data_IF_116505588469
#
_entry.id   IF_116505588469
#
_cell.length_a   1.000
_cell.length_b   1.000
_cell.length_c   1.000
_cell.angle_alpha   90.00
_cell.angle_beta   90.00
_cell.angle_gamma   90.00
#
_symmetry.space_group_name_H-M   'P 1'
#
loop_
_entity.id
_entity.type
_entity.pdbx_description
1 polymer ?
#
# COMPACT_ATOMS: atom_id res chain seq x y z
N UNK A 1 5.97 2.10 14.39
CA UNK A 1 5.95 3.20 14.35
C UNK A 1 6.42 3.62 12.82
N UNK A 2 6.35 4.93 12.53
CA UNK A 2 6.90 5.78 11.56
C UNK A 2 7.41 6.78 11.60
N UNK A 3 8.59 6.94 10.79
CA UNK A 3 9.57 8.06 11.09
C UNK A 3 9.70 8.73 9.58
N UNK A 4 9.69 9.99 9.60
CA UNK A 4 9.94 11.11 8.13
C UNK A 4 11.05 11.86 8.35
N UNK A 5 12.13 11.26 7.68
CA UNK A 5 13.19 11.90 7.74
C UNK A 5 14.03 12.87 6.50
N UNK A 6 12.83 13.29 5.69
CA UNK A 6 13.22 14.29 4.62
C UNK A 6 13.32 15.95 5.27
N UNK A 7 12.93 16.36 5.64
CA UNK A 7 12.60 17.72 6.77
C UNK A 7 14.55 17.47 7.48
N UNK A 8 14.62 16.71 8.45
CA UNK A 8 15.95 16.19 9.58
C UNK A 8 17.20 16.10 8.63
N UNK A 9 16.90 15.17 7.45
CA UNK A 9 18.27 15.00 6.56
C UNK A 9 19.07 16.46 6.56
N UNK A 10 20.48 15.97 6.85
CA UNK A 10 21.32 16.89 6.38
C UNK A 10 22.01 16.77 4.93
N UNK A 11 22.33 15.08 4.57
CA UNK A 11 23.22 14.91 3.77
C UNK A 11 23.09 13.39 4.13
N UNK A 12 24.25 13.02 2.85
CA UNK A 12 24.58 11.43 3.12
C UNK A 12 24.27 10.50 1.45
N UNK A 13 25.18 9.42 1.85
CA UNK A 13 24.47 8.39 0.66
C UNK A 13 24.07 7.06 1.30
N UNK A 14 23.36 6.48 0.31
CA UNK A 14 23.14 5.11 0.03
C UNK A 14 23.47 4.41 -1.37
N UNK A 15 24.01 3.03 -1.15
CA UNK A 15 24.61 2.47 -1.97
C UNK A 15 23.62 1.01 -2.20
N UNK A 16 23.29 1.03 -3.82
CA UNK A 16 22.78 -0.34 -4.18
C UNK A 16 23.99 -0.48 -5.29
N UNK A 17 25.37 -0.71 -5.26
CA UNK A 17 25.79 -1.02 -6.26
C UNK A 17 26.62 -2.63 -6.17
N UNK A 18 26.01 -3.35 -4.73
CA UNK A 18 26.21 -4.63 -4.81
C UNK A 18 24.82 -5.35 -4.88
N UNK A 19 24.07 -6.01 -5.47
CA UNK A 19 22.95 -6.51 -5.86
C UNK A 19 22.24 -7.42 -4.41
N UNK A 20 21.15 -6.86 -4.02
CA UNK A 20 20.66 -7.65 -2.92
C UNK A 20 20.82 -7.21 -1.46
N UNK A 21 21.77 -5.73 -1.58
CA UNK A 21 22.33 -5.00 -0.33
C UNK A 21 22.24 -3.41 -0.86
N UNK A 22 21.84 -3.33 -0.17
CA UNK A 22 21.88 -1.32 0.31
C UNK A 22 22.34 -0.59 1.39
N UNK A 23 23.35 -0.22 1.13
CA UNK A 23 24.39 0.45 2.13
C UNK A 23 24.54 1.92 2.26
N UNK A 24 25.18 2.60 3.49
CA UNK A 24 25.02 3.53 3.60
C UNK A 24 25.73 4.80 4.98
N UNK A 25 25.53 5.81 4.68
CA UNK A 25 25.52 6.70 5.99
C UNK A 25 24.51 8.04 5.63
N UNK A 26 23.64 8.45 6.46
CA UNK A 26 23.12 9.99 6.06
C UNK A 26 23.32 10.47 7.80
N UNK A 27 23.62 11.85 7.23
CA UNK A 27 23.39 12.50 8.52
C UNK A 27 21.86 13.34 9.19
N UNK A 28 21.93 13.84 10.26
CA UNK A 28 20.45 13.90 10.26
C UNK A 28 20.95 15.07 11.24
N UNK A 29 20.11 16.17 11.57
CA UNK A 29 20.18 17.21 12.04
C UNK A 29 19.19 16.99 13.67
N UNK A 30 20.06 17.22 14.41
CA UNK A 30 20.04 16.47 16.02
C UNK A 30 20.80 15.27 16.36
N UNK A 31 21.23 14.81 15.35
CA UNK A 31 21.92 13.69 16.07
C UNK A 31 23.66 14.14 15.79
N UNK A 32 24.52 13.59 16.72
CA UNK A 32 25.80 13.83 16.52
C UNK A 32 26.55 12.76 15.66
N UNK A 33 25.49 11.40 15.67
CA UNK A 33 26.19 10.45 15.09
C UNK A 33 25.92 10.34 13.52
N UNK A 34 26.49 10.13 12.39
CA UNK A 34 25.61 9.84 11.81
C UNK A 34 25.21 8.69 11.45
N UNK A 35 23.61 7.99 11.15
CA UNK A 35 22.99 7.11 10.66
C UNK A 35 23.68 6.21 10.14
N UNK A 36 24.04 4.96 10.16
CA UNK A 36 24.43 3.97 9.65
C UNK A 36 23.41 3.05 8.77
N UNK A 37 23.12 2.63 7.39
CA UNK A 37 21.90 2.18 6.68
C UNK A 37 23.43 0.35 6.17
N UNK A 38 22.81 -0.26 6.74
CA UNK A 38 22.42 -1.72 6.15
C UNK A 38 21.43 -2.42 5.84
N UNK A 39 21.15 -3.02 4.79
CA UNK A 39 19.47 -3.36 4.51
C UNK A 39 19.60 -4.42 3.05
N UNK A 40 18.71 -5.49 3.31
CA UNK A 40 18.43 -6.65 2.48
C UNK A 40 17.67 -5.96 1.32
N UNK A 41 17.95 -6.08 0.57
CA UNK A 41 17.18 -5.78 -1.02
C UNK A 41 17.66 -4.76 -1.53
N UNK A 42 16.98 -4.17 -2.86
CA UNK A 42 17.70 -3.48 -3.71
C UNK A 42 16.87 -1.93 -3.78
N UNK A 43 17.39 -0.85 -4.59
CA UNK A 43 16.20 -0.10 -5.46
C UNK A 43 15.78 -0.49 -6.50
N UNK A 44 14.86 0.22 -7.20
CA UNK A 44 14.14 -0.14 -7.73
C UNK A 44 14.78 0.49 -9.67
N UNK A 45 14.54 0.11 -10.37
CA UNK A 45 15.23 0.00 -11.93
C UNK A 45 15.61 1.53 -12.14
N UNK A 46 15.07 2.07 -11.90
CA UNK A 46 15.68 3.86 -11.85
C UNK A 46 16.76 3.85 -11.31
N UNK A 47 16.84 3.30 -10.20
CA UNK A 47 18.29 3.66 -9.73
C UNK A 47 19.15 2.66 -9.30
N UNK A 48 18.39 1.30 -9.46
CA UNK A 48 19.19 0.68 -8.98
C UNK A 48 20.79 0.15 -9.87
N UNK A 49 21.81 -0.31 -9.25
CA UNK A 49 23.28 -0.64 -9.10
C UNK A 49 23.79 0.52 -8.86
N UNK A 50 22.98 2.09 -8.52
CA UNK A 50 23.28 2.98 -8.39
C UNK A 50 23.98 3.32 -6.98
N UNK A 51 24.59 4.60 -6.49
CA UNK A 51 24.98 5.23 -5.39
C UNK A 51 24.26 6.40 -5.56
N UNK A 52 23.49 6.47 -4.67
CA UNK A 52 22.75 7.78 -4.66
C UNK A 52 22.97 8.52 -3.62
N UNK A 53 24.06 10.05 -4.02
CA UNK A 53 24.01 11.07 -2.56
C UNK A 53 23.28 12.20 -2.65
N UNK A 54 22.31 12.24 -1.29
CA UNK A 54 21.37 13.13 -0.88
C UNK A 54 22.33 14.20 -0.34
N UNK A 55 21.52 15.47 -0.55
CA UNK A 55 22.00 16.82 -0.24
C UNK A 55 20.85 17.51 0.45
N UNK A 56 20.55 18.54 1.38
CA UNK A 56 19.16 18.65 1.87
C UNK A 56 19.79 20.36 2.20
N UNK A 57 19.44 21.28 0.80
CA UNK A 57 19.60 22.65 0.59
C UNK A 57 18.87 23.61 1.93
N UNK A 58 18.07 23.02 2.64
CA UNK A 58 16.72 23.90 3.45
C UNK A 58 16.64 23.00 4.56
N UNK A 59 17.65 22.37 5.24
CA UNK A 59 17.37 21.49 6.09
C UNK A 59 16.51 21.96 7.55
N UNK A 60 15.85 21.35 7.80
CA UNK A 60 14.75 21.46 9.38
C UNK A 60 14.59 20.73 10.08
N UNK A 61 15.73 20.67 11.29
CA UNK A 61 15.42 19.50 12.23
C UNK A 61 13.80 19.26 12.61
N UNK A 62 13.26 18.49 13.15
CA UNK A 62 11.98 17.94 13.80
C UNK A 62 12.68 17.39 14.80
N UNK A 63 13.60 17.80 15.76
CA UNK A 63 14.33 17.18 16.95
C UNK A 63 13.76 16.04 17.83
N UNK A 64 12.28 15.68 17.38
CA UNK A 64 11.37 14.96 18.51
C UNK A 64 11.22 13.36 17.50
N UNK A 65 11.43 13.71 16.12
CA UNK A 65 11.32 12.19 15.70
C UNK A 65 12.89 11.64 15.55
N UNK A 66 13.72 12.29 14.86
CA UNK A 66 15.06 12.17 15.53
C UNK A 66 15.53 11.18 16.90
N UNK A 67 15.20 11.66 17.71
CA UNK A 67 15.28 10.87 19.20
C UNK A 67 15.45 9.44 18.93
N UNK A 68 14.33 9.44 18.15
CA UNK A 68 13.68 8.00 18.26
C UNK A 68 14.80 6.94 17.03
N UNK A 69 15.36 7.63 16.31
CA UNK A 69 16.22 6.61 14.86
C UNK A 69 17.39 6.46 16.26
N UNK A 70 17.85 5.03 15.74
CA UNK A 70 18.70 4.83 16.17
C UNK A 70 19.78 4.47 15.06
N UNK A 71 21.46 4.52 15.98
CA UNK A 71 22.22 5.45 14.68
C UNK A 71 22.46 4.05 13.76
N UNK A 72 22.32 2.74 14.08
CA UNK A 72 22.51 1.40 13.29
C UNK A 72 21.05 1.04 12.89
N UNK A 73 21.13 1.11 11.18
CA UNK A 73 20.11 0.88 11.22
C UNK A 73 20.02 -0.71 10.23
N UNK A 74 19.42 -1.22 10.58
CA UNK A 74 19.54 -3.34 9.95
C UNK A 74 18.55 -3.16 9.79
N UNK A 75 17.79 -3.84 8.63
CA UNK A 75 16.60 -4.40 8.08
C UNK A 75 16.72 -4.54 6.57
N UNK A 76 15.08 -4.14 6.03
CA UNK A 76 15.10 -4.51 5.08
C UNK A 76 14.63 -3.43 3.89
N UNK A 77 15.12 -3.28 2.56
CA UNK A 77 14.63 -2.60 2.09
C UNK A 77 13.12 -2.43 1.81
N UNK A 78 12.31 -1.29 1.17
CA UNK A 78 10.74 -1.44 1.04
C UNK A 78 11.09 -0.96 -0.50
N UNK A 79 10.01 0.36 -0.84
CA UNK A 79 10.17 0.28 -2.16
C UNK A 79 10.93 2.11 -2.00
N UNK A 80 12.43 1.65 -2.66
CA UNK A 80 13.56 2.91 -3.23
C UNK A 80 13.26 3.32 -4.31
N UNK A 81 13.26 4.56 -4.63
CA UNK A 81 12.91 5.33 -6.42
C UNK A 81 13.40 6.75 -5.95
N UNK A 82 13.50 7.09 -6.92
CA UNK A 82 13.73 8.57 -7.79
C UNK A 82 12.98 9.06 -8.97
N UNK A 83 12.27 7.99 -9.17
CA UNK A 83 11.43 8.55 -10.90
C UNK A 83 10.08 8.58 -10.17
N UNK A 84 9.53 8.93 -8.93
CA UNK A 84 7.82 8.46 -8.90
C UNK A 84 7.85 10.10 -9.38
N UNK A 85 6.62 9.97 -10.25
CA UNK A 85 6.03 11.00 -10.23
C UNK A 85 4.41 11.63 -9.43
N UNK A 86 4.94 12.63 -9.16
CA UNK A 86 3.55 13.13 -7.99
C UNK A 86 2.91 14.47 -8.92
N UNK A 87 2.05 14.75 -8.86
CA UNK A 87 1.36 16.18 -8.92
C UNK A 87 0.84 16.81 -7.53
N UNK A 88 0.90 16.36 -6.59
CA UNK A 88 0.62 16.45 -5.18
C UNK A 88 1.66 15.82 -4.50
N UNK A 89 1.54 16.56 -3.28
CA UNK A 89 3.01 15.85 -1.68
C UNK A 89 1.43 15.10 -1.46
N UNK A 90 1.40 13.55 -1.00
CA UNK A 90 1.03 12.91 -0.05
C UNK A 90 0.82 13.36 1.32
N UNK A 91 0.00 13.62 2.07
CA UNK A 91 -0.34 14.37 3.33
C UNK A 91 0.66 14.10 4.64
N UNK A 92 1.40 14.93 5.07
CA UNK A 92 1.85 14.85 6.43
C UNK A 92 0.75 14.36 7.37
N UNK A 93 1.26 13.78 7.89
CA UNK A 93 0.26 13.48 9.36
C UNK A 93 0.04 14.59 10.43
N UNK A 94 1.28 15.52 10.62
CA UNK A 94 1.92 16.50 11.47
C UNK A 94 2.63 17.29 11.00
N UNK A 95 2.11 18.98 10.18
CA UNK A 95 3.27 19.74 10.26
C UNK A 95 2.36 20.78 9.86
N UNK A 96 1.98 21.26 10.65
CA UNK A 96 1.05 23.18 10.49
C UNK A 96 2.07 24.29 9.72
N UNK A 97 3.48 23.52 9.44
CA UNK A 97 4.16 24.27 8.81
C UNK A 97 5.56 23.45 8.00
N UNK A 98 4.61 23.14 7.10
CA UNK A 98 6.12 22.86 5.37
C UNK A 98 5.59 23.97 4.95
N UNK A 99 7.17 24.89 5.01
CA UNK A 99 7.71 25.68 4.32
C UNK A 99 7.93 25.70 3.05
N UNK A 100 7.79 24.41 2.22
CA UNK A 100 7.88 24.06 0.92
C UNK A 100 6.72 24.12 0.37
N UNK A 101 6.21 25.31 -0.74
CA UNK A 101 5.39 25.58 -1.17
C UNK A 101 5.15 24.01 -2.29
N UNK A 102 3.83 24.01 -2.21
CA UNK A 102 3.39 22.89 -3.15
C UNK A 102 4.08 22.92 -4.52
N UNK A 103 4.59 21.71 -4.82
CA UNK A 103 5.36 21.60 -6.58
C UNK A 103 4.35 21.90 -7.59
N UNK A 104 4.64 23.06 -8.14
CA UNK A 104 4.35 23.70 -9.58
C UNK A 104 4.26 22.71 -10.68
N UNK A 105 3.16 21.81 -11.01
CA UNK A 105 3.17 20.61 -11.63
C UNK A 105 3.71 19.37 -11.39
N UNK A 106 3.95 18.89 -12.76
CA UNK A 106 4.60 17.27 -12.40
C UNK A 106 5.91 17.11 -11.72
N UNK A 107 6.67 16.64 -10.75
CA UNK A 107 7.97 16.69 -9.88
C UNK A 107 8.22 15.14 -9.98
N UNK A 108 9.36 15.25 -10.06
CA UNK A 108 10.08 13.21 -9.73
C UNK A 108 9.99 13.68 -7.73
N UNK A 109 9.86 12.72 -7.50
CA UNK A 109 9.98 12.79 -6.27
C UNK A 109 10.63 11.19 -5.77
N UNK A 110 11.66 11.79 -4.67
CA UNK A 110 12.58 10.57 -4.16
C UNK A 110 11.95 10.25 -3.13
N UNK A 111 11.49 8.84 -2.89
CA UNK A 111 10.63 8.29 -2.12
C UNK A 111 11.65 6.76 -1.76
N UNK A 112 12.13 6.95 -0.70
CA UNK A 112 13.22 5.63 -0.05
C UNK A 112 12.21 5.21 1.31
N UNK A 113 11.79 3.99 1.22
CA UNK A 113 11.45 3.52 2.27
C UNK A 113 12.33 2.21 2.89
N UNK A 114 11.98 1.91 4.39
CA UNK A 114 12.53 0.96 5.06
C UNK A 114 11.94 0.67 5.82
N UNK A 115 12.47 -0.86 6.37
CA UNK A 115 11.95 -1.58 8.28
C UNK A 115 13.47 -1.66 8.43
N UNK A 116 13.17 -1.52 9.88
CA UNK A 116 14.40 -2.15 10.40
C UNK A 116 13.91 -3.16 11.57
N UNK A 117 14.91 -3.52 12.16
CA UNK A 117 14.77 -4.45 13.64
C UNK A 117 14.31 -4.20 14.62
N UNK A 118 14.41 -3.13 14.96
CA UNK A 118 12.97 -2.21 15.65
C UNK A 118 11.85 -1.84 15.24
N UNK A 119 11.52 -2.47 14.62
CA UNK A 119 10.02 -2.89 14.13
C UNK A 119 9.29 -0.64 13.77
N UNK A 120 10.59 -0.29 13.29
CA UNK A 120 10.32 1.42 12.73
C UNK A 120 10.34 0.84 11.45
N UNK A 121 9.37 1.52 10.76
CA UNK A 121 9.18 1.84 9.03
C UNK A 121 10.00 3.57 9.03
N UNK A 122 10.97 3.43 8.14
CA UNK A 122 11.77 4.93 7.94
C UNK A 122 11.30 5.40 6.53
N UNK A 123 10.85 6.35 6.24
CA UNK A 123 10.92 6.91 5.34
C UNK A 123 11.21 8.50 4.48
N UNK A 124 11.83 8.36 3.66
CA UNK A 124 12.25 10.13 3.15
C UNK A 124 11.62 10.06 1.56
N UNK A 125 10.81 11.42 1.45
CA UNK A 125 9.90 11.47 0.77
C UNK A 125 10.02 12.96 0.29
N UNK A 126 10.99 13.10 -0.80
CA UNK A 126 11.03 14.42 -1.14
C UNK A 126 11.65 15.02 -2.47
N UNK A 127 10.96 16.03 -2.83
CA UNK A 127 11.12 16.43 -4.43
C UNK A 127 12.27 17.50 -4.15
N UNK A 128 12.36 17.89 -2.93
CA UNK A 128 13.78 19.21 -3.01
C UNK A 128 15.02 18.98 -2.57
N UNK A 129 15.14 17.56 -1.91
CA UNK A 129 16.48 17.06 -1.91
C UNK A 129 16.87 17.03 -3.20
N UNK A 130 18.50 17.48 -3.02
CA UNK A 130 19.75 17.41 -3.97
C UNK A 130 20.23 16.27 -4.12
N UNK A 131 20.15 15.66 -5.63
CA UNK A 131 20.58 13.70 -5.61
C UNK A 131 21.74 14.19 -6.85
N UNK A 132 22.29 13.27 -6.64
CA UNK A 132 23.78 12.76 -7.35
C UNK A 132 23.76 11.27 -7.72
N UNK A 133 23.87 10.99 -8.85
CA UNK A 133 22.85 8.97 -9.32
C UNK A 133 24.52 8.78 -9.64
N UNK A 134 25.49 8.09 -8.88
CA UNK A 134 26.55 7.46 -10.09
C UNK A 134 26.90 6.70 -11.20
N UNK A 135 27.14 6.48 -11.82
CA UNK A 135 26.83 5.08 -12.78
C UNK A 135 26.22 3.71 -12.18
N UNK A 136 25.40 2.85 -13.39
CA UNK A 136 25.28 1.81 -12.32
C UNK A 136 25.71 0.82 -12.60
N UNK A 137 26.34 -0.18 -11.55
CA UNK A 137 27.13 -1.20 -11.74
C UNK A 137 26.59 -2.20 -12.33
N UNK A 138 25.44 -2.64 -12.21
CA UNK A 138 24.48 -3.44 -12.57
C UNK A 138 22.81 -3.05 -12.92
N UNK A 139 22.21 -3.83 -13.51
CA UNK A 139 20.68 -2.79 -14.22
C UNK A 139 19.94 -4.57 -13.42
N UNK A 140 18.23 -3.86 -13.36
CA UNK A 140 17.33 -4.41 -13.06
C UNK A 140 16.23 -4.75 -14.53
N UNK A 141 16.21 -5.67 -14.68
CA UNK A 141 14.99 -6.11 -15.90
C UNK A 141 13.21 -5.41 -14.87
N UNK A 142 12.88 -5.88 -15.92
CA UNK A 142 11.40 -4.95 -15.19
C UNK A 142 10.42 -6.15 -14.85
N UNK A 143 10.67 -7.44 -14.83
CA UNK A 143 10.33 -8.61 -14.30
C UNK A 143 11.20 -8.80 -13.07
N UNK A 144 12.13 -8.26 -12.38
CA UNK A 144 12.62 -8.35 -11.13
C UNK A 144 12.46 -6.82 -9.97
N UNK A 145 11.96 -6.05 -11.40
CA UNK A 145 11.35 -4.76 -10.69
C UNK A 145 9.63 -4.98 -10.03
N UNK A 146 9.50 -5.96 -10.80
CA UNK A 146 7.94 -5.82 -10.35
C UNK A 146 7.60 -7.34 -9.17
N UNK A 147 8.65 -8.18 -9.44
CA UNK A 147 8.82 -9.09 -8.04
C UNK A 147 9.47 -8.32 -7.43
N UNK A 148 10.23 -7.12 -6.91
CA UNK A 148 10.39 -6.01 -5.78
C UNK A 148 9.54 -5.64 -5.27
N UNK A 149 8.63 -5.20 -6.50
CA UNK A 149 7.27 -4.21 -5.43
C UNK A 149 6.30 -5.17 -5.04
N UNK A 150 6.22 -6.27 -5.29
CA UNK A 150 5.16 -7.50 -4.71
C UNK A 150 6.06 -7.70 -3.57
N UNK A 151 6.93 -8.18 -3.34
CA UNK A 151 7.75 -8.13 -1.89
C UNK A 151 7.56 -7.12 -1.09
N UNK A 152 8.17 -5.89 -2.05
CA UNK A 152 8.04 -4.77 -0.77
C UNK A 152 6.03 -4.08 -0.51
N UNK A 153 5.65 -4.64 -1.08
CA UNK A 153 4.00 -4.36 -0.56
C UNK A 153 3.92 -5.83 0.39
N UNK A 154 4.33 -6.63 0.26
CA UNK A 154 3.80 -7.73 1.03
C UNK A 154 4.41 -7.58 2.58
N UNK A 155 6.28 -6.76 2.67
CA UNK A 155 6.48 -6.62 4.07
C UNK A 155 5.62 -5.55 4.42
N UNK A 156 5.21 -4.48 3.80
CA UNK A 156 4.29 -3.63 4.14
C UNK A 156 3.40 -3.92 4.78
N UNK A 157 2.52 -4.84 4.14
CA UNK A 157 1.62 -4.78 4.59
C UNK A 157 1.56 -6.40 6.11
N UNK A 158 2.44 -7.07 5.78
CA UNK A 158 2.42 -8.04 6.97
C UNK A 158 3.73 -6.90 8.48
N UNK A 159 4.43 -5.39 8.12
CA UNK A 159 4.58 -4.86 9.25
C UNK A 159 3.54 -3.81 9.77
N UNK A 160 2.43 -3.73 9.31
CA UNK A 160 1.65 -3.01 9.37
C UNK A 160 0.02 -4.02 10.30
N UNK A 161 0.53 -5.09 9.51
CA UNK A 161 -0.95 -6.14 10.26
C UNK A 161 -0.06 -6.77 11.48
N UNK A 162 1.34 -7.06 11.82
CA UNK A 162 2.02 -7.39 12.85
C UNK A 162 2.50 -5.97 14.14
N UNK A 163 2.06 -5.12 13.32
CA UNK A 163 1.93 -4.16 14.85
C UNK A 163 0.73 -4.26 16.11
N UNK A 164 -0.12 -5.11 15.59
CA UNK A 164 -0.76 -5.84 17.15
C UNK A 164 -0.43 -6.52 18.05
N UNK A 165 0.52 -7.70 17.23
CA UNK A 165 0.61 -8.99 18.03
C UNK A 165 1.57 -8.30 18.47
N UNK A 166 1.88 -8.08 20.15
CA UNK A 166 3.07 -7.63 20.32
C UNK A 166 3.58 -8.20 21.75
N UNK A 167 2.81 -10.42 21.40
CA UNK A 167 3.15 -11.28 22.75
C UNK A 167 3.57 -12.78 22.14
N UNK A 168 3.40 -13.02 20.54
CA UNK A 168 3.97 -14.23 20.37
C UNK A 168 4.93 -13.77 19.20
N UNK A 169 6.44 -13.79 19.98
CA UNK A 169 7.51 -13.43 18.62
C UNK A 169 8.92 -14.20 19.24
N UNK A 170 8.92 -15.34 19.10
CA UNK A 170 10.02 -15.83 18.39
C UNK A 170 10.52 -16.40 17.38
N UNK A 171 9.94 -17.11 17.09
CA UNK A 171 10.04 -17.99 15.74
C UNK A 171 9.70 -18.29 14.25
N UNK A 172 9.55 -16.62 14.08
CA UNK A 172 9.04 -17.07 12.20
C UNK A 172 10.04 -15.78 11.86
N UNK A 173 11.09 -15.17 12.45
CA UNK A 173 12.15 -14.33 11.49
C UNK A 173 14.16 -15.31 11.46
N UNK A 174 13.80 -16.52 11.77
CA UNK A 174 15.26 -17.40 11.50
C UNK A 174 15.12 -19.01 10.94
N UNK A 175 14.77 -19.09 9.91
CA UNK A 175 14.71 -20.32 9.52
C UNK A 175 15.16 -20.52 7.84
N UNK A 176 16.48 -20.36 7.29
CA UNK A 176 17.22 -20.61 6.50
C UNK A 176 16.76 -22.10 5.95
N UNK A 177 15.64 -22.08 4.63
CA UNK A 177 15.27 -23.26 4.22
C UNK A 177 13.80 -23.61 4.13
N UNK A 178 13.06 -22.54 4.93
CA UNK A 178 11.79 -22.90 4.42
C UNK A 178 11.32 -22.11 3.33
N UNK A 179 10.40 -23.10 2.33
CA UNK A 179 10.42 -23.02 0.97
C UNK A 179 8.87 -21.29 1.07
N UNK A 180 9.14 -20.83 0.22
CA UNK A 180 8.09 -19.65 -0.58
C UNK A 180 6.74 -19.52 0.04
N UNK A 181 5.83 -19.61 0.93
CA UNK A 181 4.33 -19.84 0.97
C UNK A 181 3.50 -19.34 -0.20
N UNK A 182 4.44 -18.60 -1.13
CA UNK A 182 3.52 -18.29 -1.95
C UNK A 182 4.46 -18.56 -3.59
N UNK A 183 5.31 -19.75 -3.27
CA UNK A 183 5.83 -20.48 -4.57
C UNK A 183 4.07 -21.02 -4.92
N UNK A 184 4.75 -21.20 -6.13
CA UNK A 184 3.21 -21.76 -6.94
C UNK A 184 3.61 -23.37 -6.66
N UNK A 185 3.31 -24.24 -6.16
CA UNK A 185 2.89 -25.53 -6.03
C UNK A 185 3.16 -26.38 -7.54
N UNK A 186 3.81 -27.45 -8.22
CA UNK A 186 3.74 -27.75 -9.08
C UNK A 186 2.05 -28.81 -8.87
N UNK A 187 1.08 -28.53 -9.56
CA UNK A 187 -0.30 -29.64 -8.70
C UNK A 187 -0.14 -30.77 -9.89
N UNK A 188 0.84 -31.47 -9.97
CA UNK A 188 1.29 -33.13 -10.07
C UNK A 188 0.70 -34.31 -9.05
N UNK A 189 0.42 -33.11 -7.86
CA UNK A 189 0.34 -34.54 -6.76
C UNK A 189 -1.45 -34.48 -6.23
N UNK A 190 -2.23 -35.30 -7.36
CA UNK A 190 -3.59 -35.84 -6.36
C UNK A 190 -4.28 -35.07 -6.14
N UNK A 191 -5.83 -35.13 -6.62
CA UNK A 191 -7.23 -34.18 -6.37
C UNK A 191 -7.41 -34.39 -5.29
N UNK A 192 -7.54 -33.91 -4.35
CA UNK A 192 -7.76 -33.45 -2.90
C UNK A 192 -9.90 -33.95 -2.88
N UNK A 193 -10.30 -33.70 -3.90
CA UNK A 193 -11.84 -34.10 -3.78
C UNK A 193 -12.28 -35.44 -4.86
N UNK A 194 -10.88 -36.11 -5.07
CA UNK A 194 -11.99 -37.43 -4.98
C UNK A 194 -12.73 -38.40 -4.08
N UNK A 195 -12.62 -37.72 -3.09
CA UNK A 195 -13.81 -38.65 -2.15
C UNK A 195 -14.76 -38.17 -1.37
N UNK A 196 -15.65 -37.32 -2.60
CA UNK A 196 -17.38 -37.22 -1.92
C UNK A 196 -18.46 -37.80 -3.07
N UNK A 197 -18.89 -38.93 -2.86
CA UNK A 197 -19.76 -39.70 -3.33
C UNK A 197 -20.88 -38.99 -3.19
N UNK A 198 -21.65 -38.81 -4.95
CA UNK A 198 -22.51 -38.29 -5.09
C UNK A 198 -24.02 -38.79 -4.41
N UNK A 199 -25.05 -37.90 -4.12
CA UNK A 199 -26.15 -38.75 -3.86
C UNK A 199 -27.09 -38.13 -5.00
N UNK A 200 -27.73 -39.26 -5.45
CA UNK A 200 -28.60 -39.28 -6.82
C UNK A 200 -29.86 -38.64 -6.56
N UNK A 201 -30.53 -37.60 -8.17
CA UNK A 201 -31.70 -37.61 -7.81
C UNK A 201 -32.19 -36.35 -7.96
N UNK A 202 -31.93 -35.04 -8.27
CA UNK A 202 -32.57 -34.30 -8.78
C UNK A 202 -32.21 -33.78 -10.01
N UNK A 203 -33.76 -33.83 -10.76
CA UNK A 203 -33.57 -33.04 -11.96
C UNK A 203 -33.28 -31.60 -11.83
N UNK A 204 -32.62 -31.21 -13.08
CA UNK A 204 -32.60 -29.46 -12.75
C UNK A 204 -33.66 -28.62 -13.25
N UNK A 205 -34.48 -27.48 -12.51
CA UNK A 205 -34.87 -26.78 -13.09
C UNK A 205 -34.48 -25.90 -14.05
N UNK A 206 -35.03 -25.71 -14.90
CA UNK A 206 -34.77 -25.18 -16.25
C UNK A 206 -34.13 -24.10 -16.31
N UNK A 207 -33.12 -23.79 -17.37
CA UNK A 207 -31.55 -22.93 -17.36
C UNK A 207 -32.39 -21.38 -17.38
N UNK A 208 -31.47 -21.02 -15.90
CA UNK A 208 -32.31 -18.92 -16.12
C UNK A 208 -31.56 -18.79 -17.29
N UNK A 209 -32.45 -17.59 -17.75
CA UNK A 209 -32.10 -16.95 -18.60
C UNK A 209 -31.29 -16.23 -19.09
N UNK A 210 -30.07 -16.40 -19.84
CA UNK A 210 -29.41 -15.55 -20.22
C UNK A 210 -29.21 -14.07 -20.28
N UNK A 211 -29.80 -13.15 -18.98
CA UNK A 211 -29.74 -12.01 -18.96
C UNK A 211 -28.94 -11.31 -19.01
N UNK A 212 -28.93 -10.69 -20.39
CA UNK A 212 -28.06 -9.36 -20.86
C UNK A 212 -26.73 -9.65 -20.67
N UNK A 213 -25.78 -9.92 -21.69
CA UNK A 213 -24.21 -9.17 -21.55
C UNK A 213 -24.08 -8.43 -20.95
N UNK A 214 -23.13 -8.57 -19.97
CA UNK A 214 -23.18 -7.46 -18.87
C UNK A 214 -21.71 -7.09 -19.64
N UNK A 215 -22.04 -6.00 -20.64
CA UNK A 215 -20.65 -5.52 -21.05
C UNK A 215 -20.06 -4.89 -19.51
N UNK A 216 -18.46 -5.30 -19.19
CA UNK A 216 -17.78 -4.96 -18.31
C UNK A 216 -17.65 -3.51 -17.84
N UNK A 217 -17.63 -2.47 -19.51
CA UNK A 217 -17.27 -1.36 -18.75
C UNK A 217 -18.44 -0.68 -18.72
N UNK A 218 -19.92 -1.06 -18.57
CA UNK A 218 -21.08 -0.46 -17.80
C UNK A 218 -20.82 -0.74 -16.28
N UNK A 219 -20.51 -2.32 -16.53
CA UNK A 219 -20.34 -2.63 -14.61
C UNK A 219 -18.93 -1.62 -13.96
N UNK A 220 -17.98 -1.77 -14.40
CA UNK A 220 -16.87 -0.58 -14.18
C UNK A 220 -17.08 0.46 -14.06
N UNK A 221 -18.19 1.41 -14.58
CA UNK A 221 -19.11 2.54 -14.77
C UNK A 221 -19.94 2.45 -13.41
N UNK A 222 -20.56 1.83 -12.98
CA UNK A 222 -21.39 1.94 -12.06
C UNK A 222 -20.89 1.67 -10.81
N UNK A 223 -19.56 0.58 -10.83
CA UNK A 223 -18.47 1.10 -9.69
C UNK A 223 -18.10 1.94 -9.32
N UNK A 224 -17.38 2.89 -10.30
CA UNK A 224 -17.04 4.13 -10.09
C UNK A 224 -18.16 5.09 -9.62
N UNK A 225 -19.57 5.01 -9.68
CA UNK A 225 -20.26 5.81 -9.30
C UNK A 225 -21.16 5.63 -7.88
N UNK A 226 -20.69 4.39 -7.31
CA UNK A 226 -20.79 3.85 -6.41
C UNK A 226 -20.03 4.27 -5.10
N UNK A 227 -18.22 4.03 -5.50
CA UNK A 227 -17.07 4.44 -5.04
C UNK A 227 -17.18 6.30 -4.67
N UNK A 228 -17.58 6.89 -5.96
CA UNK A 228 -17.93 8.56 -5.39
C UNK A 228 -19.20 8.62 -4.58
N UNK A 229 -20.19 7.94 -4.84
CA UNK A 229 -21.32 8.39 -3.50
C UNK A 229 -20.52 7.99 -2.08
N UNK A 230 -19.64 6.79 -2.09
CA UNK A 230 -18.73 6.44 -0.47
C UNK A 230 -18.16 7.63 -0.37
N UNK A 231 -17.37 8.07 -1.49
CA UNK A 231 -16.70 9.12 -1.10
C UNK A 231 -17.04 10.38 -0.55
N UNK A 232 -18.12 11.19 -1.19
CA UNK A 232 -19.02 11.75 -0.28
C UNK A 232 -19.61 11.38 0.99
N UNK A 233 -19.89 10.19 0.82
CA UNK A 233 -20.68 10.42 2.33
C UNK A 233 -19.59 10.39 3.71
N UNK A 234 -18.11 10.20 3.13
CA UNK A 234 -17.32 10.03 4.28
C UNK A 234 -16.49 11.37 4.32
N UNK A 235 -16.76 12.38 3.47
CA UNK A 235 -16.63 13.87 3.63
C UNK A 235 -17.04 14.85 4.37
N UNK A 236 -18.35 14.60 5.09
CA UNK A 236 -19.41 15.16 6.08
C UNK A 236 -19.54 14.73 7.23
N UNK A 237 -19.04 13.94 7.70
CA UNK A 237 -19.46 14.20 9.36
C UNK A 237 -17.55 13.50 10.44
N UNK A 238 -18.20 14.82 11.11
CA UNK A 238 -17.04 15.20 12.19
C UNK A 238 -17.34 14.03 13.58
N UNK A 239 -18.24 12.86 13.60
CA UNK A 239 -18.97 12.07 14.61
C UNK A 239 -17.51 11.22 15.01
N UNK A 240 -17.58 10.55 13.78
CA UNK A 240 -16.61 9.36 13.35
C UNK A 240 -15.39 9.61 14.10
N UNK A 241 -14.82 10.67 14.09
CA UNK A 241 -13.75 11.30 14.82
C UNK A 241 -12.98 10.84 16.60
N UNK A 242 -14.04 10.30 16.85
CA UNK A 242 -13.80 9.57 18.46
C UNK A 242 -13.73 8.24 18.67
N UNK A 243 -13.46 7.11 17.47
CA UNK A 243 -12.36 6.31 17.61
C UNK A 243 -11.48 6.08 16.65
N UNK A 244 -10.34 6.21 16.81
CA UNK A 244 -8.80 6.68 16.15
C UNK A 244 -8.80 5.45 15.04
N UNK A 245 -8.85 4.23 15.31
CA UNK A 245 -9.12 3.06 14.46
C UNK A 245 -9.92 2.97 13.61
N UNK A 246 -11.18 2.83 13.33
CA UNK A 246 -12.13 3.18 12.53
C UNK A 246 -11.61 4.32 11.30
N UNK A 247 -11.17 5.19 12.25
CA UNK A 247 -11.17 6.49 11.10
C UNK A 247 -10.29 6.15 10.61
N UNK A 248 -9.05 5.71 11.04
CA UNK A 248 -7.52 5.19 9.55
C UNK A 248 -8.57 4.47 9.00
N UNK A 249 -8.77 3.23 9.35
CA UNK A 249 -9.56 2.68 8.36
C UNK A 249 -10.45 2.96 7.36
N UNK A 250 -11.15 3.62 7.61
CA UNK A 250 -12.64 4.76 6.81
C UNK A 250 -11.90 5.50 5.57
N UNK A 251 -10.55 6.21 6.26
CA UNK A 251 -9.71 7.26 5.81
C UNK A 251 -8.70 6.22 4.43
N UNK A 252 -8.14 5.31 5.03
CA UNK A 252 -7.94 4.59 4.23
C UNK A 252 -8.49 3.71 2.93
N UNK A 253 -9.97 3.36 3.29
CA UNK A 253 -11.11 2.63 2.73
C UNK A 253 -11.40 4.20 1.33
N UNK A 254 -11.07 5.51 1.58
CA UNK A 254 -11.41 6.40 1.24
C UNK A 254 -10.37 7.34 -0.18
N UNK A 255 -8.93 6.47 0.50
CA UNK A 255 -8.26 7.07 -0.39
C UNK A 255 -7.75 5.85 -1.40
N UNK A 256 -8.33 4.83 -1.42
CA UNK A 256 -8.49 3.36 -2.07
C UNK A 256 -9.68 3.65 -3.20
N UNK A 257 -10.76 4.53 -2.54
CA UNK A 257 -11.88 4.39 -3.61
C UNK A 257 -11.61 5.64 -4.04
N UNK A 258 -11.05 6.69 -4.07
CA UNK A 258 -10.43 7.77 -4.79
C UNK A 258 -9.48 6.76 -5.85
N UNK A 259 -8.22 6.18 -5.88
CA UNK A 259 -7.37 5.44 -6.72
C UNK A 259 -8.32 4.71 -7.64
N UNK A 260 -9.46 3.54 -6.73
CA UNK A 260 -10.45 2.51 -7.70
C UNK A 260 -11.07 3.53 -8.78
N UNK A 261 -11.46 4.70 -8.14
CA UNK A 261 -12.12 5.67 -9.06
C UNK A 261 -11.32 6.15 -10.35
N UNK A 262 -9.93 6.42 -10.18
CA UNK A 262 -8.88 6.92 -11.37
C UNK A 262 -8.92 5.72 -11.89
N UNK A 263 -8.82 4.42 -11.34
CA UNK A 263 -8.10 3.38 -12.20
C UNK A 263 -9.76 3.18 -13.03
N UNK A 264 -10.51 2.82 -12.57
CA UNK A 264 -12.05 2.07 -13.60
C UNK A 264 -12.35 3.31 -14.48
N UNK A 265 -12.22 4.67 -14.47
CA UNK A 265 -12.38 5.24 -15.66
C UNK A 265 -11.70 5.39 -17.06
N UNK A 266 -10.14 5.71 -16.47
CA UNK A 266 -9.14 5.03 -17.31
C UNK A 266 -9.39 3.53 -18.53
N UNK A 267 -10.29 2.82 -17.28
CA UNK A 267 -10.24 1.47 -18.03
C UNK A 267 -11.71 1.33 -18.78
N UNK A 268 -12.75 2.52 -18.37
CA UNK A 268 -13.55 2.75 -19.25
C UNK A 268 -13.26 2.91 -20.91
N UNK A 269 -12.07 3.58 -21.13
CA UNK A 269 -11.70 4.35 -22.36
C UNK A 269 -10.72 3.35 -23.12
N UNK A 270 -10.43 2.41 -22.48
CA UNK A 270 -9.19 1.38 -22.99
C UNK A 270 -9.56 -0.08 -23.34
N UNK A 271 -9.27 -0.74 -24.59
CA UNK A 271 -9.80 -1.58 -25.12
C UNK A 271 -8.56 -2.62 -24.40
N UNK A 272 -9.02 -4.08 -23.96
CA UNK A 272 -8.74 -5.48 -23.66
C UNK A 272 -7.34 -5.50 -23.07
N UNK A 273 -6.05 -4.81 -23.12
CA UNK A 273 -4.88 -5.33 -23.10
C UNK A 273 -4.66 -4.81 -21.25
N UNK A 274 -5.56 -4.23 -20.59
CA UNK A 274 -4.91 -4.22 -19.47
C UNK A 274 -5.60 -3.91 -18.17
N UNK A 275 -6.65 -5.58 -18.82
CA UNK A 275 -7.74 -6.31 -16.93
C UNK A 275 -6.91 -6.50 -16.27
N UNK A 276 -5.90 -7.08 -16.71
CA UNK A 276 -5.08 -7.96 -15.60
C UNK A 276 -4.90 -7.29 -14.44
N UNK A 277 -4.28 -6.13 -14.38
CA UNK A 277 -4.26 -4.61 -13.89
C UNK A 277 -5.04 -4.67 -12.63
N UNK A 278 -6.90 -4.23 -13.56
CA UNK A 278 -7.67 -4.19 -13.19
C UNK A 278 -7.97 -5.13 -12.05
N UNK A 279 -8.00 -6.70 -12.31
CA UNK A 279 -8.44 -7.86 -11.66
C UNK A 279 -7.53 -7.65 -10.34
N UNK A 280 -6.53 -7.38 -10.86
CA UNK A 280 -5.15 -7.36 -9.67
C UNK A 280 -5.81 -6.69 -8.69
N UNK A 281 -6.01 -5.24 -9.01
CA UNK A 281 -6.59 -3.78 -8.20
C UNK A 281 -7.89 -4.06 -7.07
N UNK A 282 -8.86 -4.64 -8.02
CA UNK A 282 -9.78 -5.14 -7.39
C UNK A 282 -9.91 -6.50 -6.27
N UNK A 283 -9.03 -7.22 -7.02
CA UNK A 283 -8.71 -8.61 -5.96
C UNK A 283 -8.12 -8.13 -4.41
N UNK A 284 -6.97 -7.00 -4.65
CA UNK A 284 -6.47 -6.41 -3.56
C UNK A 284 -7.02 -5.14 -2.29
N UNK A 285 -8.17 -4.74 -2.66
CA UNK A 285 -8.82 -4.42 -2.52
C UNK A 285 -10.16 -4.90 -1.78
N UNK A 286 -10.77 -5.68 -1.81
CA UNK A 286 -11.87 -6.37 -1.69
C UNK A 286 -11.85 -6.30 0.43
N UNK A 287 -10.52 -6.98 0.31
CA UNK A 287 -10.27 -7.19 1.98
C UNK A 287 -10.34 -6.20 2.61
N UNK A 288 -10.05 -4.95 2.55
CA UNK A 288 -10.26 -3.79 2.74
C UNK A 288 -11.59 -3.21 2.92
N UNK A 289 -12.40 -3.40 2.05
CA UNK A 289 -13.46 -2.76 1.81
C UNK A 289 -14.20 -4.05 2.34
N UNK A 290 -14.09 -4.74 2.81
CA UNK A 290 -14.94 -6.11 3.96
C UNK A 290 -14.31 -5.66 5.60
N UNK A 291 -13.05 -5.29 5.64
CA UNK A 291 -12.85 -5.04 6.60
C UNK A 291 -13.65 -3.90 7.38
N UNK A 292 -13.62 -2.83 6.52
CA UNK A 292 -14.42 -1.84 6.32
C UNK A 292 -16.02 -2.19 7.08
N UNK A 293 -16.15 -2.94 6.24
CA UNK A 293 -17.69 -2.80 6.59
C UNK A 293 -18.24 -3.65 8.25
N UNK A 294 -17.13 -5.09 8.10
CA UNK A 294 -17.49 -5.69 9.14
C UNK A 294 -17.16 -4.27 10.36
N UNK A 295 -16.01 -3.66 10.41
CA UNK A 295 -15.48 -2.37 11.41
C UNK A 295 -17.55 -1.51 12.11
N UNK A 296 -17.96 -1.31 10.53
CA UNK A 296 -19.07 -0.64 10.55
C UNK A 296 -19.76 -1.03 10.96
N UNK A 297 -20.12 -2.68 10.97
CA UNK A 297 -21.05 -3.63 11.43
C UNK A 297 -21.08 -3.11 12.87
N UNK A 298 -20.32 -3.61 13.40
CA UNK A 298 -19.42 -3.39 15.33
C UNK A 298 -19.86 -2.41 15.46
N UNK A 299 -19.88 -1.28 14.76
CA UNK A 299 -20.38 0.10 14.73
C UNK A 299 -21.83 0.32 15.40
N UNK A 300 -22.88 0.31 14.37
CA UNK A 300 -24.19 -0.20 14.21
C UNK A 300 -24.59 -1.03 15.58
N UNK A 301 -24.05 -2.32 15.65
CA UNK A 301 -24.27 -3.12 17.13
C UNK A 301 -23.35 -2.61 18.19
N UNK A 302 -22.94 -1.56 18.34
CA UNK A 302 -22.57 -1.08 19.64
C UNK A 302 -22.43 0.45 20.04
N UNK A 303 -23.86 1.00 18.99
CA UNK A 303 -24.01 2.35 18.30
C UNK A 303 -24.09 2.98 19.89
N UNK A 304 -23.42 4.22 20.54
CA UNK A 304 -23.54 4.93 21.73
C UNK A 304 -24.31 6.31 21.53
N UNK A 305 -24.62 6.38 22.40
CA UNK A 305 -26.27 7.44 22.49
C UNK A 305 -25.30 9.36 21.74
N UNK A 306 -25.84 9.04 20.56
CA UNK A 306 -25.21 10.92 19.58
C UNK A 306 -24.39 10.05 18.82
N UNK A 307 -24.46 8.18 18.32
CA UNK A 307 -23.93 8.10 17.06
C UNK A 307 -24.95 8.51 15.71
N UNK A 308 -24.73 9.05 14.61
CA UNK A 308 -25.74 9.09 13.72
C UNK A 308 -25.72 7.75 13.11
N UNK A 309 -26.70 6.97 13.77
CA UNK A 309 -27.42 5.94 12.79
C UNK A 309 -27.61 5.66 11.62
N UNK A 310 -28.43 6.92 11.25
CA UNK A 310 -28.80 6.86 9.62
C UNK A 310 -27.76 7.03 8.98
N UNK A 311 -26.52 7.91 9.05
CA UNK A 311 -25.48 7.97 8.16
C UNK A 311 -24.74 6.86 8.62
N UNK A 312 -24.46 6.25 9.40
CA UNK A 312 -23.80 4.66 9.40
C UNK A 312 -24.85 3.81 8.54
N UNK A 313 -25.80 3.66 8.81
CA UNK A 313 -26.86 2.50 8.24
C UNK A 313 -26.54 2.97 6.27
N UNK A 314 -26.18 4.77 5.84
CA UNK A 314 -25.90 4.83 4.43
C UNK A 314 -24.46 4.32 4.34
N UNK A 315 -23.62 4.52 5.05
CA UNK A 315 -22.11 3.91 5.05
C UNK A 315 -21.82 2.52 4.85
N UNK A 316 -22.62 1.85 5.81
CA UNK A 316 -22.62 0.55 5.54
C UNK A 316 -23.38 -0.25 4.06
N UNK A 317 -25.06 0.32 3.53
CA UNK A 317 -25.43 -0.17 2.54
C UNK A 317 -24.29 0.25 1.09
N UNK A 318 -23.37 1.11 1.41
CA UNK A 318 -22.99 1.87 0.50
C UNK A 318 -21.62 0.70 0.26
N UNK A 319 -20.60 0.35 1.20
CA UNK A 319 -19.38 -0.69 1.41
C UNK A 319 -20.14 -2.09 0.90
N UNK A 320 -21.16 -2.17 1.44
CA UNK A 320 -22.15 -3.41 0.91
C UNK A 320 -22.35 -3.59 -0.44
N UNK A 321 -22.76 -2.31 -0.69
CA UNK A 321 -23.10 -2.08 -2.61
C UNK A 321 -21.80 -2.47 -3.57
N UNK A 322 -20.57 -1.65 -3.05
CA UNK A 322 -19.14 -1.56 -3.61
C UNK A 322 -18.72 -2.93 -3.74
N UNK A 323 -18.84 -4.02 -2.41
CA UNK A 323 -18.34 -5.43 -2.13
C UNK A 323 -19.02 -6.20 -3.41
N UNK A 324 -20.16 -6.35 -3.52
CA UNK A 324 -20.81 -7.10 -4.25
C UNK A 324 -20.43 -6.59 -6.19
N UNK A 325 -20.48 -5.18 -6.11
CA UNK A 325 -19.99 -4.66 -7.60
C UNK A 325 -18.68 -5.53 -7.61
N UNK A 326 -17.52 -5.05 -7.28
CA UNK A 326 -16.21 -5.59 -7.05
C UNK A 326 -16.19 -7.04 -7.72
N UNK A 327 -16.72 -8.27 -6.67
CA UNK A 327 -16.71 -9.17 -7.20
C UNK A 327 -17.65 -9.42 -8.30
N UNK A 328 -18.72 -9.04 -8.31
CA UNK A 328 -19.36 -9.42 -9.73
C UNK A 328 -18.64 -9.29 -10.83
N UNK A 329 -17.96 -8.01 -10.73
CA UNK A 329 -16.75 -7.21 -12.03
C UNK A 329 -16.18 -8.26 -11.68
N UNK A 330 -14.84 -8.54 -10.58
CA UNK A 330 -14.10 -10.08 -10.84
C UNK A 330 -14.95 -11.22 -11.61
N UNK A 331 -15.88 -11.13 -10.90
CA UNK A 331 -16.11 -12.97 -12.22
C UNK A 331 -16.48 -12.95 -13.65
N UNK A 332 -16.51 -11.28 -14.15
CA UNK A 332 -16.79 -11.11 -15.57
C UNK A 332 -15.44 -11.04 -15.83
N UNK A 333 -14.24 -10.38 -15.39
CA UNK A 333 -13.00 -10.42 -15.58
C UNK A 333 -12.48 -11.56 -15.69
N UNK A 334 -12.26 -12.29 -14.81
CA UNK A 334 -11.54 -14.06 -15.17
C UNK A 334 -12.02 -14.72 -16.09
#
# INVERSE_FOLDING_TARGET
MILCLESSLLGGYLSNEVPGLVTGMLHVAGSKQPVRVELVGNFLRDIAGCRVDLHNPLPHGDLDEVAWLAPQQHGFSGVMTASYRVAKLPRRRNSGLSPLLEPQGLKNLLFLEWFNQQHQRILIQSWHLQMRVSAPRWQMSEQEEASLLRQARARRKHFLLHQQDHHDREGALLAPGMPDPFEPHDLSSGDPFSSLEAPEGINPPGKPKKSNSANPAKRSQALAQELRRFEQLLVFNEEVRSRPAVMHLLSTVADLTAHLVHVLRQFSESKSAHWQFLIVDLEQSLPLFGAALNATDKMMQHATPGTDQEWLAMVQASLLNIELRMRELLTLLR
#
